data_IF_303399465090
#
_entry.id   IF_303399465090
#
_cell.length_a   1.000
_cell.length_b   1.000
_cell.length_c   1.000
_cell.angle_alpha   90.00
_cell.angle_beta   90.00
_cell.angle_gamma   90.00
#
_symmetry.space_group_name_H-M   'P 1'
#
loop_
_entity.id
_entity.type
_entity.pdbx_description
1 polymer ?
#
# COMPACT_ATOMS: atom_id res chain seq x y z
N UNK A 1 -11.59 26.59 -8.36
CA UNK A 1 -11.19 27.12 -7.12
C UNK A 1 -11.13 25.96 -5.60
N UNK A 2 -10.89 26.23 -4.95
CA UNK A 2 -10.82 24.82 -3.67
C UNK A 2 -12.45 25.32 -3.17
N UNK A 3 -13.15 24.55 -2.66
CA UNK A 3 -14.23 24.94 -2.14
C UNK A 3 -13.67 24.68 -0.37
N UNK A 4 -14.30 26.21 -0.11
CA UNK A 4 -13.72 25.96 1.64
C UNK A 4 -15.06 25.39 2.34
N UNK A 5 -14.90 24.69 3.16
CA UNK A 5 -15.93 24.07 4.09
C UNK A 5 -15.79 25.07 5.44
N UNK A 6 -17.38 24.56 6.07
CA UNK A 6 -17.56 25.42 7.00
C UNK A 6 -17.78 24.00 8.30
N UNK A 7 -17.48 24.56 9.52
CA UNK A 7 -17.26 23.46 10.30
C UNK A 7 -18.31 22.16 10.54
N UNK A 8 -19.90 22.83 10.21
CA UNK A 8 -20.59 21.83 10.40
C UNK A 8 -20.39 20.61 8.85
N UNK A 9 -20.38 21.59 7.94
CA UNK A 9 -20.05 20.46 6.66
C UNK A 9 -19.18 19.60 6.37
N UNK A 10 -18.08 20.02 7.58
CA UNK A 10 -17.15 18.93 8.23
C UNK A 10 -17.17 17.88 8.95
N UNK A 11 -18.52 18.30 9.54
CA UNK A 11 -18.78 17.34 10.77
C UNK A 11 -19.80 16.16 10.11
N UNK A 12 -20.57 17.21 9.23
CA UNK A 12 -21.17 16.16 8.88
C UNK A 12 -21.01 15.47 7.42
N UNK A 13 -19.85 15.30 7.21
CA UNK A 13 -19.11 14.77 5.78
C UNK A 13 -19.03 13.44 5.94
N UNK A 14 -19.66 12.49 4.87
CA UNK A 14 -19.60 11.32 5.10
C UNK A 14 -18.12 10.91 4.23
N UNK A 15 -17.01 9.86 4.80
CA UNK A 15 -15.96 9.77 4.06
C UNK A 15 -16.58 8.21 3.58
N UNK A 16 -15.76 7.48 2.64
CA UNK A 16 -16.30 6.13 2.52
C UNK A 16 -14.67 5.43 2.43
N UNK A 17 -15.34 4.69 4.07
CA UNK A 17 -14.30 3.56 4.77
C UNK A 17 -14.22 2.32 4.55
N UNK A 18 -13.02 1.81 4.71
CA UNK A 18 -13.02 -0.12 4.37
C UNK A 18 -13.13 -0.48 5.67
N UNK A 19 -14.57 -1.19 5.38
CA UNK A 19 -14.95 -1.95 6.48
C UNK A 19 -14.56 -2.69 6.84
N UNK A 20 -12.62 -2.78 7.47
CA UNK A 20 -11.36 -3.68 8.11
C UNK A 20 -12.18 -4.80 9.16
N UNK A 21 -11.82 -5.49 8.91
CA UNK A 21 -11.81 -6.97 9.88
C UNK A 21 -10.61 -7.76 10.69
N UNK A 22 -11.25 -8.50 11.49
CA UNK A 22 -9.59 -8.99 12.12
C UNK A 22 -8.46 -8.50 12.34
N UNK A 23 -7.50 -9.37 11.85
CA UNK A 23 -6.32 -8.37 11.85
C UNK A 23 -5.94 -7.55 11.39
N UNK A 24 -6.42 -7.46 10.67
CA UNK A 24 -6.48 -6.25 9.70
C UNK A 24 -7.51 -4.64 9.74
N UNK A 25 -8.11 -4.83 10.84
CA UNK A 25 -9.18 -3.76 11.92
C UNK A 25 -7.91 -3.46 13.33
N UNK A 26 -7.61 -4.70 13.63
CA UNK A 26 -6.61 -4.61 14.77
C UNK A 26 -5.59 -3.93 14.50
N UNK A 27 -4.55 -3.94 13.20
CA UNK A 27 -3.32 -3.29 12.97
C UNK A 27 -3.77 -1.54 12.50
N UNK A 28 -4.88 -1.40 11.85
CA UNK A 28 -4.68 -0.12 11.07
C UNK A 28 -6.30 0.72 11.27
N UNK A 29 -7.43 -0.45 11.88
CA UNK A 29 -8.33 0.89 11.99
C UNK A 29 -9.74 0.60 10.54
N UNK A 30 -10.36 1.63 10.18
CA UNK A 30 -11.28 1.74 9.52
C UNK A 30 -10.76 3.23 8.61
N UNK A 31 -9.83 2.65 7.77
CA UNK A 31 -9.32 3.30 6.85
C UNK A 31 -10.31 4.17 5.68
N UNK A 32 -9.92 5.63 5.36
CA UNK A 32 -10.68 5.87 4.07
C UNK A 32 -10.20 5.05 2.86
N UNK A 33 -10.50 5.06 1.94
CA UNK A 33 -10.20 4.46 0.55
C UNK A 33 -10.22 5.87 -0.53
N UNK A 34 -9.16 6.58 0.28
CA UNK A 34 -8.23 7.75 -0.33
C UNK A 34 -7.22 7.83 -0.09
N UNK A 35 -6.29 8.59 -0.84
CA UNK A 35 -4.84 9.25 -0.30
C UNK A 35 -3.75 7.91 -0.70
N UNK A 36 -2.90 8.09 0.42
CA UNK A 36 -2.23 6.94 0.21
C UNK A 36 -1.10 6.65 1.65
N UNK A 37 -1.26 5.13 1.45
CA UNK A 37 -0.34 4.48 2.44
C UNK A 37 1.23 3.89 1.73
N UNK A 38 2.03 3.35 2.73
CA UNK A 38 3.09 3.50 2.41
C UNK A 38 3.68 2.17 2.93
N UNK A 39 4.59 0.80 2.76
CA UNK A 39 5.10 0.15 3.03
C UNK A 39 6.65 -0.02 2.58
N UNK A 40 7.55 -0.09 3.74
CA UNK A 40 8.76 0.39 3.58
C UNK A 40 9.02 -1.12 4.40
N UNK A 41 10.50 -1.42 4.48
CA UNK A 41 11.29 -2.96 4.87
C UNK A 41 12.75 -3.26 3.95
N UNK A 42 13.39 -3.92 5.37
CA UNK A 42 14.58 -4.09 4.64
C UNK A 42 14.42 -5.79 3.80
N UNK A 43 15.31 -5.45 2.76
CA UNK A 43 15.32 -6.69 1.80
C UNK A 43 15.03 -7.36 2.20
N UNK A 44 14.45 -9.09 2.20
CA UNK A 44 14.14 -10.54 2.03
C UNK A 44 13.28 -10.58 3.81
N UNK A 45 12.69 -9.61 4.31
CA UNK A 45 11.98 -9.73 5.52
C UNK A 45 10.71 -9.92 5.05
N UNK A 46 9.82 -10.10 4.07
CA UNK A 46 8.87 -10.97 4.15
C UNK A 46 7.66 -9.38 2.81
N UNK A 47 8.50 -8.07 3.05
CA UNK A 47 7.66 -7.22 2.21
C UNK A 47 6.77 -7.40 1.32
N UNK A 48 7.72 -7.81 -0.07
CA UNK A 48 6.83 -8.22 -0.93
C UNK A 48 5.53 -9.19 -0.76
N UNK A 49 5.82 -10.27 0.41
CA UNK A 49 4.45 -11.40 0.43
C UNK A 49 3.73 -10.29 1.50
N UNK A 50 3.82 -9.45 2.36
CA UNK A 50 2.91 -8.36 2.96
C UNK A 50 2.09 -7.86 2.05
N UNK A 51 2.68 -7.32 0.75
CA UNK A 51 2.22 -6.39 0.35
C UNK A 51 1.21 -7.07 -0.57
N UNK A 52 1.31 -8.57 -0.99
CA UNK A 52 0.50 -9.07 -1.96
C UNK A 52 -0.52 -9.46 -1.06
N UNK A 53 -0.20 -9.83 0.37
CA UNK A 53 -1.18 -10.47 1.49
C UNK A 53 -2.56 -9.00 1.45
N UNK A 54 -1.74 -7.98 1.82
CA UNK A 54 -2.75 -6.94 1.80
C UNK A 54 -3.66 -6.57 0.41
N UNK A 55 -3.05 -6.38 -0.98
CA UNK A 55 -3.22 -6.25 -1.99
C UNK A 55 -4.93 -7.46 -2.09
N UNK A 56 -4.31 -8.60 -2.08
CA UNK A 56 -5.55 -9.59 -1.63
C UNK A 56 -6.60 -9.53 -0.90
N UNK A 57 -6.40 -8.64 0.49
CA UNK A 57 -7.66 -8.96 1.41
C UNK A 57 -8.07 -7.11 0.37
N UNK A 58 -7.86 -6.44 0.15
CA UNK A 58 -8.12 -5.07 -0.46
C UNK A 58 -9.39 -5.64 -1.60
N UNK A 59 -9.06 -6.59 -2.37
CA UNK A 59 -10.17 -6.99 -3.29
C UNK A 59 -11.15 -6.98 -2.89
N UNK A 60 -11.32 -7.17 -1.57
CA UNK A 60 -12.76 -7.78 -1.32
C UNK A 60 -13.98 -6.62 -1.33
N UNK A 61 -13.11 -4.93 -1.43
CA UNK A 61 -14.06 -3.64 -1.58
C UNK A 61 -13.97 -3.32 -2.99
N UNK A 62 -12.41 -3.30 -3.48
CA UNK A 62 -12.43 -2.93 -5.05
C UNK A 62 -11.94 -3.80 -5.49
N UNK A 63 -11.48 -3.28 -6.79
CA UNK A 63 -10.49 -3.39 -8.35
C UNK A 63 -9.05 -3.08 -7.33
N UNK A 64 -8.13 -3.79 -7.47
CA UNK A 64 -6.83 -3.34 -7.21
C UNK A 64 -6.05 -3.85 -8.29
N UNK A 65 -5.25 -2.58 -8.82
CA UNK A 65 -4.09 -2.65 -9.61
C UNK A 65 -2.84 -2.78 -8.99
N UNK A 66 -1.72 -3.43 -9.79
CA UNK A 66 -0.45 -3.95 -8.76
C UNK A 66 0.43 -3.89 -9.72
N UNK A 67 1.09 -2.16 -9.76
CA UNK A 67 2.31 -1.82 -10.92
C UNK A 67 3.59 -2.63 -10.43
N UNK A 68 4.10 -3.56 -10.32
CA UNK A 68 5.30 -4.28 -9.55
C UNK A 68 6.64 -3.63 -11.04
N UNK A 69 6.73 -2.69 -10.86
CA UNK A 69 7.67 -1.55 -11.70
C UNK A 69 9.21 -2.19 -11.56
N UNK A 70 9.48 -2.59 -10.44
CA UNK A 70 10.89 -3.35 -10.02
C UNK A 70 10.97 -4.67 -10.13
N UNK A 71 10.14 -5.83 -10.10
CA UNK A 71 10.61 -6.90 -10.48
C UNK A 71 10.08 -7.62 -11.75
N UNK A 72 7.83 -6.70 -12.27
CA UNK A 72 7.29 -7.13 -13.22
C UNK A 72 6.33 -8.49 -13.26
N UNK A 73 6.08 -9.40 -13.51
CA UNK A 73 5.97 -10.59 -14.02
C UNK A 73 7.39 -11.29 -13.59
N UNK A 74 7.78 -11.69 -12.45
CA UNK A 74 8.61 -12.58 -12.23
C UNK A 74 8.87 -13.99 -11.08
N UNK A 75 9.75 -14.97 -11.61
CA UNK A 75 9.35 -16.40 -10.29
C UNK A 75 9.47 -15.74 -9.07
N UNK A 76 9.77 -14.66 -8.57
CA UNK A 76 9.41 -14.06 -7.11
C UNK A 76 8.17 -13.40 -7.22
N UNK A 77 7.66 -13.05 -7.87
CA UNK A 77 6.18 -12.44 -8.44
C UNK A 77 4.98 -14.20 -7.77
N UNK A 78 5.65 -14.96 -8.74
CA UNK A 78 5.03 -15.82 -9.32
C UNK A 78 4.58 -16.85 -7.33
N UNK A 79 5.83 -16.97 -6.89
CA UNK A 79 6.29 -17.54 -5.49
C UNK A 79 5.10 -16.98 -4.77
N UNK A 80 5.21 -15.33 -4.68
CA UNK A 80 4.24 -14.74 -3.57
C UNK A 80 3.12 -15.06 -4.03
N UNK A 81 2.82 -15.10 -5.09
CA UNK A 81 0.84 -15.11 -5.56
C UNK A 81 0.75 -16.85 -5.03
N UNK A 82 1.59 -17.57 -5.26
CA UNK A 82 1.48 -18.97 -4.53
C UNK A 82 1.07 -18.85 -3.46
N UNK A 83 2.22 -18.55 -2.53
CA UNK A 83 2.28 -17.81 -0.98
C UNK A 83 0.57 -17.70 -0.42
N UNK A 84 0.14 -16.69 -0.69
CA UNK A 84 -0.75 -15.93 -0.58
C UNK A 84 -2.14 -16.41 -1.09
N UNK A 85 -1.90 -17.14 -1.89
CA UNK A 85 -2.94 -17.67 -2.52
C UNK A 85 -4.04 -16.85 -3.44
N UNK A 86 -3.76 -15.95 -4.43
CA UNK A 86 -3.65 -15.24 -5.02
C UNK A 86 -4.87 -15.59 -6.02
N UNK A 87 -4.97 -16.68 -6.52
CA UNK A 87 -6.14 -17.19 -7.56
C UNK A 87 -7.46 -16.49 -6.75
N UNK A 88 -7.82 -16.70 -5.63
CA UNK A 88 -9.02 -16.23 -5.19
C UNK A 88 -8.95 -14.69 -4.90
N UNK A 89 -8.42 -13.85 -5.61
CA UNK A 89 -8.47 -13.05 -5.70
C UNK A 89 -8.71 -12.66 -7.51
N UNK A 90 -8.20 -13.63 -8.33
CA UNK A 90 -9.05 -13.83 -10.19
C UNK A 90 -9.93 -12.58 -10.11
N UNK A 91 -9.80 -12.20 -11.39
CA UNK A 91 -10.74 -10.89 -11.65
C UNK A 91 -10.56 -9.73 -11.28
N UNK A 92 -10.08 -9.84 -9.87
CA UNK A 92 -10.19 -8.45 -8.89
C UNK A 92 -9.26 -7.89 -9.01
N UNK A 93 -8.01 -8.04 -9.09
CA UNK A 93 -6.55 -7.97 -9.13
C UNK A 93 -5.33 -7.97 -10.96
N UNK A 94 -4.77 -7.08 -11.16
CA UNK A 94 -4.46 -7.31 -12.12
C UNK A 94 -2.77 -6.38 -12.21
N UNK A 95 -2.01 -7.20 -12.73
CA UNK A 95 -0.21 -6.77 -12.37
C UNK A 95 0.62 -6.53 -13.68
N UNK A 96 0.79 -5.36 -13.27
CA UNK A 96 1.60 -4.84 -14.53
C UNK A 96 3.38 -4.18 -13.92
N UNK A 97 4.27 -3.89 -14.68
CA UNK A 97 5.30 -3.14 -15.04
C UNK A 97 5.22 -2.06 -15.64
N UNK A 98 4.55 -0.59 -15.28
CA UNK A 98 4.02 0.41 -15.98
C UNK A 98 5.09 1.66 -15.31
N UNK A 99 5.50 2.43 -16.48
CA UNK A 99 5.88 4.21 -16.18
C UNK A 99 4.55 4.42 -15.38
N UNK A 100 4.97 5.88 -14.90
CA UNK A 100 4.02 6.70 -14.59
C UNK A 100 3.20 7.28 -15.03
N UNK A 101 3.60 7.57 -16.67
CA UNK A 101 2.86 8.24 -17.39
C UNK A 101 1.79 6.88 -18.02
N UNK A 102 2.14 5.64 -18.07
CA UNK A 102 1.70 5.02 -18.25
C UNK A 102 0.26 3.97 -17.65
N UNK A 103 0.98 4.03 -16.30
CA UNK A 103 -0.68 4.15 -15.02
C UNK A 103 -1.12 4.94 -15.35
N UNK A 104 -0.72 6.62 -15.31
CA UNK A 104 -1.61 7.33 -15.06
C UNK A 104 -2.99 7.32 -16.28
N UNK A 105 -2.23 7.29 -17.64
CA UNK A 105 -3.48 6.94 -18.50
C UNK A 105 -4.36 5.47 -18.02
N UNK A 106 -3.80 4.56 -17.98
CA UNK A 106 -4.42 4.06 -17.71
C UNK A 106 -5.77 4.02 -16.57
N UNK A 107 -5.59 4.91 -15.57
CA UNK A 107 -6.29 5.22 -14.23
C UNK A 107 -7.29 6.39 -15.20
N UNK A 108 -6.76 6.94 -15.74
CA UNK A 108 -8.06 7.40 -16.41
C UNK A 108 -9.04 6.80 -16.80
N UNK A 109 -8.86 5.85 -17.97
CA UNK A 109 -10.05 4.96 -18.10
C UNK A 109 -11.19 4.79 -17.49
N UNK A 110 -12.53 4.70 -17.90
CA UNK A 110 -13.55 4.38 -17.33
C UNK A 110 -13.45 2.96 -16.48
N UNK A 111 -14.05 2.87 -15.39
CA UNK A 111 -13.77 2.08 -14.41
C UNK A 111 -12.53 1.06 -14.16
N UNK A 112 -11.41 2.34 -14.45
CA UNK A 112 -10.11 1.94 -13.69
C UNK A 112 -10.31 1.36 -12.29
N UNK A 113 -9.19 0.58 -12.13
CA UNK A 113 -9.16 0.00 -10.65
C UNK A 113 -9.09 1.06 -9.31
N UNK A 114 -8.98 1.40 -8.10
CA UNK A 114 -9.52 2.41 -7.25
C UNK A 114 -8.52 2.31 -6.15
N UNK A 115 -7.83 0.93 -5.93
CA UNK A 115 -6.63 0.69 -5.18
C UNK A 115 -5.00 0.73 -6.43
N UNK A 116 -4.17 0.87 -6.30
CA UNK A 116 -2.97 0.80 -6.84
C UNK A 116 -1.75 0.64 -5.95
N UNK A 117 -1.20 0.07 -6.48
CA UNK A 117 0.06 -0.17 -6.13
C UNK A 117 1.15 -0.25 -6.69
N UNK A 118 2.09 0.68 -5.54
CA UNK A 118 3.47 1.01 -7.19
C UNK A 118 4.42 0.00 -5.78
N UNK A 119 5.59 -1.30 -6.75
CA UNK A 119 6.09 -1.97 -5.86
C UNK A 119 7.59 -1.68 -7.20
N UNK A 120 8.28 -0.76 -7.01
CA UNK A 120 8.59 0.03 -5.50
C UNK A 120 8.61 1.57 -6.11
N UNK A 121 8.67 2.27 -5.31
CA UNK A 121 8.39 3.85 -5.46
C UNK A 121 9.78 4.26 -6.44
N UNK A 122 10.58 3.39 -5.54
CA UNK A 122 12.06 4.16 -6.50
C UNK A 122 12.40 3.55 -7.95
N UNK A 123 12.19 2.63 -8.20
CA UNK A 123 11.83 2.18 -9.68
C UNK A 123 10.79 2.78 -10.35
N UNK A 124 9.49 3.70 -9.80
CA UNK A 124 9.12 4.69 -10.46
C UNK A 124 9.66 5.77 -10.94
N UNK A 125 10.53 6.24 -10.16
CA UNK A 125 11.57 7.28 -10.80
C UNK A 125 10.79 8.62 -10.21
N UNK A 126 9.74 8.33 -9.56
CA UNK A 126 8.19 9.62 -8.99
C UNK A 126 8.99 10.70 -8.45
N UNK A 127 8.65 11.79 -8.44
CA UNK A 127 9.50 12.83 -7.56
C UNK A 127 8.30 13.21 -6.70
N UNK A 128 8.13 14.14 -5.84
CA UNK A 128 7.48 14.52 -4.37
C UNK A 128 6.23 16.05 -5.25
N UNK A 129 6.89 16.19 -6.59
CA UNK A 129 5.61 17.38 -7.26
C UNK A 129 4.66 16.37 -7.93
N UNK A 130 5.35 14.97 -8.73
CA UNK A 130 4.48 13.89 -9.11
C UNK A 130 3.54 13.45 -8.39
N UNK A 131 4.12 13.11 -7.07
CA UNK A 131 3.45 12.10 -5.90
C UNK A 131 1.88 13.52 -5.69
N UNK A 132 2.04 15.02 -5.76
CA UNK A 132 1.30 15.94 -5.10
C UNK A 132 0.15 15.84 -6.70
N UNK A 133 0.37 15.95 -7.66
CA UNK A 133 -0.38 15.60 -8.73
C UNK A 133 -0.68 14.55 -9.25
N UNK A 134 -0.49 13.42 -8.33
CA UNK A 134 -0.98 12.06 -8.96
C UNK A 134 -2.36 11.77 -7.78
N UNK A 135 -2.22 12.84 -6.39
CA UNK A 135 -3.39 12.50 -5.48
C UNK A 135 -4.17 13.53 -6.40
N UNK A 136 -3.71 14.84 -6.91
CA UNK A 136 -4.86 15.82 -6.85
C UNK A 136 -5.63 15.30 -7.83
N UNK A 137 -4.93 14.11 -9.48
CA UNK A 137 -5.53 13.73 -10.27
C UNK A 137 -6.67 12.87 -9.66
N UNK A 138 -6.41 12.23 -8.61
CA UNK A 138 -7.17 10.55 -8.34
C UNK A 138 -7.54 10.85 -6.96
N UNK A 139 -8.29 12.04 -6.46
CA UNK A 139 -8.66 12.37 -5.16
C UNK A 139 -8.84 11.09 -4.63
N UNK A 140 -10.25 9.61 -5.47
CA UNK A 140 -10.82 9.14 -4.65
C UNK A 140 -9.83 7.80 -4.96
N UNK A 141 -8.97 7.63 -5.11
CA UNK A 141 -8.38 6.41 -5.39
C UNK A 141 -6.95 6.46 -4.09
N UNK A 142 -7.39 4.96 -3.69
CA UNK A 142 -6.16 5.11 -2.34
C UNK A 142 -4.52 4.39 -3.64
N UNK A 143 -4.03 4.89 -3.39
CA UNK A 143 -2.43 4.85 -3.61
C UNK A 143 -1.24 4.03 -2.39
N UNK A 144 -0.94 2.88 -2.46
CA UNK A 144 0.28 2.15 -1.75
C UNK A 144 1.22 1.88 -2.61
N UNK A 145 2.01 2.65 -1.81
CA UNK A 145 3.76 2.58 -2.23
C UNK A 145 4.34 1.42 -1.22
N UNK A 146 5.58 0.52 -2.28
CA UNK A 146 6.16 -0.06 -1.55
C UNK A 146 7.56 0.86 -1.43
N UNK A 147 8.16 0.79 -0.55
CA UNK A 147 9.49 1.62 -0.37
C UNK A 147 10.65 0.12 -0.23
N UNK A 148 11.98 0.97 -0.76
CA UNK A 148 13.36 0.16 -0.15
C UNK A 148 13.50 1.33 0.99
N UNK A 149 14.74 0.61 1.91
CA UNK A 149 14.99 1.58 3.30
C UNK A 149 16.58 1.74 3.34
N UNK A 150 16.53 3.06 4.17
CA UNK A 150 17.79 3.66 3.96
C UNK A 150 17.89 3.99 5.24
N UNK A 151 18.62 3.45 6.07
CA UNK A 151 19.09 3.95 7.67
C UNK A 151 17.45 4.00 8.61
N UNK A 152 17.21 3.10 8.25
CA UNK A 152 15.80 2.58 9.21
C UNK A 152 14.41 3.43 8.40
N UNK A 153 14.67 4.64 7.06
CA UNK A 153 13.20 5.39 6.08
C UNK A 153 13.47 4.91 5.12
N UNK A 154 12.07 5.16 4.41
CA UNK A 154 11.83 5.24 3.28
C UNK A 154 12.95 5.59 2.62
N UNK A 155 13.01 5.14 1.04
CA UNK A 155 14.48 5.35 0.31
C UNK A 155 14.47 6.68 -0.42
N UNK A 156 15.22 7.75 -0.24
CA UNK A 156 15.20 8.99 -0.43
C UNK A 156 14.15 10.10 -0.12
N UNK A 157 14.53 11.25 -0.71
CA UNK A 157 13.20 12.24 0.15
C UNK A 157 12.12 12.56 -0.30
N UNK A 158 11.94 12.01 -1.37
CA UNK A 158 10.45 11.78 -2.04
C UNK A 158 9.52 11.07 -1.10
N UNK A 159 10.70 9.74 -0.79
CA UNK A 159 9.33 8.23 -0.51
C UNK A 159 9.50 9.07 0.94
N UNK A 160 10.38 9.86 1.82
CA UNK A 160 10.76 10.12 2.82
C UNK A 160 9.18 11.22 3.06
N UNK A 161 8.76 11.73 2.41
CA UNK A 161 7.97 12.81 2.25
C UNK A 161 6.76 12.25 2.09
N UNK A 162 6.67 11.50 0.79
CA UNK A 162 5.27 10.62 1.24
C UNK A 162 4.92 9.91 1.98
N UNK A 163 5.46 9.30 2.70
CA UNK A 163 5.89 8.60 4.26
C UNK A 163 5.06 9.23 5.35
N UNK A 164 5.33 10.64 5.11
CA UNK A 164 4.99 11.80 6.20
C UNK A 164 3.61 12.06 5.79
N UNK A 165 3.48 12.07 4.65
CA UNK A 165 2.12 12.49 3.97
C UNK A 165 1.43 11.16 4.27
N UNK A 166 1.37 10.11 4.45
CA UNK A 166 0.99 8.86 4.31
C UNK A 166 -0.22 8.70 5.50
N UNK A 167 -1.66 8.64 5.43
CA UNK A 167 -2.40 7.84 6.18
C UNK A 167 -2.35 6.39 7.24
N UNK A 168 -1.28 5.75 6.05
CA UNK A 168 -1.16 4.23 6.82
C UNK A 168 0.27 4.28 6.45
N UNK A 169 1.46 3.46 7.28
CA UNK A 169 2.50 3.46 6.75
C UNK A 169 1.97 1.81 7.85
N UNK A 170 3.18 0.89 6.98
CA UNK A 170 3.86 -0.59 7.95
C UNK A 170 5.03 -0.68 7.42
N UNK A 171 5.99 -0.90 8.39
CA UNK A 171 7.10 -1.02 8.58
C UNK A 171 7.22 -2.79 8.78
N UNK A 172 7.82 -3.47 7.97
CA UNK A 172 7.89 -5.05 7.59
C UNK A 172 9.44 -4.86 8.12
N UNK A 173 9.43 -6.25 8.87
CA UNK A 173 11.03 -6.40 9.79
C UNK A 173 10.87 -7.88 10.02
N UNK A 174 11.78 -8.85 9.80
CA UNK A 174 11.76 -9.99 10.55
C UNK A 174 10.02 -11.11 10.25
N UNK A 175 9.81 -10.75 8.85
CA UNK A 175 8.76 -11.31 8.42
C UNK A 175 7.54 -11.05 9.68
N UNK A 176 7.51 -9.28 10.24
CA UNK A 176 6.15 -8.74 11.02
C UNK A 176 5.99 -7.40 10.42
N UNK A 177 4.65 -7.11 9.65
CA UNK A 177 4.43 -5.86 9.86
C UNK A 177 4.13 -4.73 10.80
N UNK A 178 4.93 -4.27 11.16
CA UNK A 178 4.31 -2.77 12.00
C UNK A 178 3.31 -1.86 11.49
N UNK A 179 2.15 -1.73 12.08
CA UNK A 179 1.52 -0.54 11.67
C UNK A 179 1.75 0.98 12.84
N UNK A 180 1.55 1.80 11.62
CA UNK A 180 1.55 3.14 12.26
C UNK A 180 0.01 3.70 11.20
N UNK A 181 -0.79 4.47 11.80
CA UNK A 181 -1.97 4.28 11.31
C UNK A 181 -3.05 5.37 12.35
N UNK A 182 -3.85 6.76 11.55
CA UNK A 182 -4.41 7.79 11.34
C UNK A 182 -5.73 7.53 11.87
N UNK A 183 -6.33 5.95 11.99
CA UNK A 183 -7.01 5.67 12.09
C UNK A 183 -7.45 4.52 13.47
N UNK A 184 -6.13 4.73 14.47
CA UNK A 184 -6.03 3.85 14.82
C UNK A 184 -5.17 2.43 15.16
N UNK A 185 -5.81 1.17 15.79
CA UNK A 185 -5.08 0.04 16.15
C UNK A 185 -3.68 -0.05 16.71
N UNK A 186 -2.90 -0.34 15.42
CA UNK A 186 -1.68 -0.60 16.65
C UNK A 186 -1.06 -2.13 16.53
N UNK A 187 -1.64 -3.10 16.46
CA UNK A 187 -1.06 -4.62 16.32
C UNK A 187 -0.50 -5.39 15.29
N UNK A 188 0.51 -5.61 15.14
CA UNK A 188 1.33 -6.27 14.01
C UNK A 188 0.49 -7.32 13.43
N UNK A 189 0.97 -7.83 12.36
CA UNK A 189 0.96 -8.96 11.47
C UNK A 189 1.91 -9.71 10.91
N UNK A 190 1.73 -10.78 11.41
CA UNK A 190 2.65 -11.64 10.90
C UNK A 190 2.18 -12.08 9.50
N UNK A 191 3.57 -11.86 9.00
CA UNK A 191 3.88 -11.97 7.32
C UNK A 191 3.70 -13.56 7.19
N UNK A 192 4.86 -14.52 8.10
CA UNK A 192 4.82 -15.99 8.23
C UNK A 192 5.14 -16.09 9.73
N UNK A 193 4.39 -16.51 10.31
CA UNK A 193 3.94 -16.19 12.21
C UNK A 193 5.45 -17.34 12.23
N UNK A 194 5.86 -18.83 11.65
CA UNK A 194 6.82 -19.39 11.81
C UNK A 194 8.02 -18.65 12.10
N UNK A 195 8.30 -17.65 10.68
CA UNK A 195 9.50 -17.13 10.67
C UNK A 195 9.45 -16.28 11.48
N UNK A 196 8.30 -15.30 11.73
CA UNK A 196 8.49 -14.52 12.62
C UNK A 196 8.80 -14.85 13.99
N UNK A 197 8.43 -15.90 14.57
CA UNK A 197 8.37 -16.67 15.63
C UNK A 197 10.34 -16.69 15.75
N UNK A 198 10.82 -17.53 14.62
CA UNK A 198 11.97 -17.86 14.82
C UNK A 198 13.16 -16.57 14.93
N UNK A 199 12.56 -15.47 14.03
CA UNK A 199 13.26 -13.87 13.88
C UNK A 199 13.50 -13.34 15.41
N UNK A 200 12.59 -13.06 15.77
CA UNK A 200 12.28 -12.24 17.40
C UNK A 200 12.38 -13.48 18.33
N UNK A 201 12.46 -14.54 18.08
CA UNK A 201 13.20 -15.47 19.43
C UNK A 201 14.70 -15.43 19.66
N UNK A 202 15.41 -15.10 18.46
CA UNK A 202 16.95 -14.99 18.09
C UNK A 202 17.36 -14.02 18.68
N UNK A 203 16.59 -12.76 18.71
CA UNK A 203 16.99 -11.63 19.61
C UNK A 203 18.54 -10.76 18.56
N UNK A 204 18.12 -10.88 17.34
CA UNK A 204 18.55 -10.13 16.42
C UNK A 204 18.39 -8.53 16.39
#
# INVERSE_FOLDING_TARGET
>A
MARAYSVKNVLDAEFETLAFEGVWREAIGLPELSGSWIIYGTTKNGKTTFAMMLAKYLTKFKKVFYNSVEEGLSRSVQLAYERVGMIEASGRITLEGESLEAMVERLKKRKSPDIVFVDSFQFLGMTFKDYKKLKTMFPRKLFIFISHVTNGLPDGRAAVAVWRDASVSFRVEGFRAFPTSRYGGGEYIDVSAERAAAYWITGK
#
